data_IF_135884444627
#
_entry.id   IF_135884444627
#
_cell.length_a   1.000
_cell.length_b   1.000
_cell.length_c   1.000
_cell.angle_alpha   90.00
_cell.angle_beta   90.00
_cell.angle_gamma   90.00
#
_symmetry.space_group_name_H-M   'P 1'
#
loop_
_entity.id
_entity.type
_entity.pdbx_description
1 polymer ?
#
# COMPACT_ATOMS: atom_id res chain seq x y z
N UNK A 1 -7.16 39.41 -11.80
CA UNK A 1 -6.51 38.36 -12.02
C UNK A 1 -7.83 37.56 -12.97
N UNK A 2 -6.93 36.88 -13.93
CA UNK A 2 -7.87 36.04 -15.22
C UNK A 2 -8.01 34.63 -14.58
N UNK A 3 -9.31 33.80 -14.31
CA UNK A 3 -9.24 32.34 -14.32
C UNK A 3 -9.17 31.68 -15.12
N UNK A 4 -8.56 30.71 -15.39
CA UNK A 4 -8.35 29.83 -16.71
C UNK A 4 -9.06 27.97 -16.37
N UNK A 5 -10.05 27.62 -17.16
CA UNK A 5 -10.39 26.26 -16.86
C UNK A 5 -9.42 25.30 -17.24
N UNK A 6 -8.31 24.43 -16.98
CA UNK A 6 -7.86 23.59 -17.73
C UNK A 6 -8.17 22.39 -18.35
N UNK A 7 -9.39 21.76 -17.77
CA UNK A 7 -10.57 20.58 -17.72
C UNK A 7 -11.74 20.81 -17.35
N UNK A 8 -12.50 20.90 -18.12
CA UNK A 8 -13.71 21.08 -17.89
C UNK A 8 -14.93 19.79 -17.05
N UNK A 9 -14.75 18.72 -17.30
CA UNK A 9 -15.03 17.77 -16.99
C UNK A 9 -14.17 16.67 -15.56
N UNK A 10 -13.23 17.55 -15.21
CA UNK A 10 -12.47 16.66 -14.08
C UNK A 10 -13.20 16.28 -13.03
N UNK A 11 -12.93 15.11 -12.98
CA UNK A 11 -13.82 14.72 -11.58
C UNK A 11 -12.62 13.48 -11.01
N UNK A 12 -12.88 13.52 -10.07
CA UNK A 12 -11.67 13.18 -8.42
C UNK A 12 -10.28 12.97 -8.62
N UNK A 13 -10.18 14.52 -8.88
CA UNK A 13 -8.95 15.04 -9.16
C UNK A 13 -8.73 15.67 -7.45
N UNK A 14 -7.70 15.14 -6.59
CA UNK A 14 -7.06 15.55 -5.56
C UNK A 14 -6.07 16.81 -5.18
N UNK A 15 -5.11 16.57 -6.44
CA UNK A 15 -4.16 17.47 -6.31
C UNK A 15 -3.66 17.71 -7.57
N UNK A 16 -2.60 18.61 -7.36
CA UNK A 16 -1.87 19.04 -9.21
C UNK A 16 -0.27 20.02 -8.52
N UNK A 17 0.41 19.31 -8.71
CA UNK A 17 1.67 20.19 -8.50
C UNK A 17 2.50 20.38 -9.92
N UNK A 18 3.40 21.52 -10.07
CA UNK A 18 3.84 21.92 -10.93
C UNK A 18 4.98 20.79 -11.35
N UNK A 19 5.57 20.18 -12.67
CA UNK A 19 6.96 19.88 -12.97
C UNK A 19 7.85 20.98 -12.87
N UNK A 20 9.22 20.48 -12.16
CA UNK A 20 10.12 21.80 -12.16
C UNK A 20 10.43 22.39 -12.60
N UNK A 21 10.36 22.38 -13.94
CA UNK A 21 10.54 23.48 -15.13
C UNK A 21 9.11 24.33 -15.52
N UNK A 22 8.25 24.36 -14.72
CA UNK A 22 7.11 24.25 -14.46
C UNK A 22 6.08 24.21 -15.70
N UNK A 23 6.66 23.70 -16.82
CA UNK A 23 5.79 23.18 -18.29
C UNK A 23 4.84 22.14 -18.06
N UNK A 24 4.94 21.05 -16.99
CA UNK A 24 3.59 20.54 -17.09
C UNK A 24 2.98 20.67 -15.43
N UNK A 25 1.86 19.76 -15.45
CA UNK A 25 0.92 19.35 -14.17
C UNK A 25 1.20 17.67 -13.83
N UNK A 26 1.78 17.75 -12.83
CA UNK A 26 1.60 16.70 -12.54
C UNK A 26 0.35 16.41 -11.40
N UNK A 27 -0.95 15.46 -11.71
CA UNK A 27 -2.13 15.57 -11.04
C UNK A 27 -1.92 14.20 -10.66
N UNK A 28 -2.59 14.35 -9.43
CA UNK A 28 -3.25 13.27 -8.55
C UNK A 28 -4.88 13.21 -8.30
N UNK A 29 -5.12 11.68 -8.65
CA UNK A 29 -6.55 11.29 -8.90
C UNK A 29 -7.12 10.03 -8.91
N UNK A 30 -8.17 10.01 -8.91
CA UNK A 30 -8.52 8.21 -9.16
C UNK A 30 -8.34 8.04 -11.21
N UNK A 31 -8.50 6.84 -11.54
CA UNK A 31 -8.60 6.07 -12.54
C UNK A 31 -9.78 6.88 -13.81
N UNK A 32 -10.68 7.26 -13.17
CA UNK A 32 -11.78 8.14 -13.65
C UNK A 32 -11.02 9.92 -14.37
N UNK A 33 -10.23 9.84 -13.87
CA UNK A 33 -9.56 11.64 -14.31
C UNK A 33 -9.54 11.79 -15.37
N UNK A 34 -9.32 12.62 -15.93
CA UNK A 34 -9.69 13.16 -17.77
C UNK A 34 -10.04 12.72 -18.36
N UNK A 35 -11.49 12.07 -18.35
CA UNK A 35 -12.23 11.36 -19.55
C UNK A 35 -12.13 9.93 -19.49
N UNK A 36 -11.95 9.22 -17.88
CA UNK A 36 -11.99 7.85 -18.03
C UNK A 36 -9.85 7.61 -18.18
N UNK A 37 -9.15 8.11 -18.62
CA UNK A 37 -7.79 7.68 -19.60
C UNK A 37 -7.09 6.85 -18.51
N UNK A 38 -6.76 6.81 -17.06
CA UNK A 38 -6.80 6.08 -16.07
C UNK A 38 -6.95 4.49 -15.76
N UNK A 39 -8.47 4.77 -16.13
CA UNK A 39 -8.92 3.06 -15.83
C UNK A 39 -8.75 1.87 -16.20
N UNK A 40 -8.58 0.83 -15.41
CA UNK A 40 -8.25 -0.75 -15.60
C UNK A 40 -8.78 -1.43 -14.88
N UNK A 41 -9.94 -1.09 -15.68
CA UNK A 41 -11.10 -2.33 -14.20
C UNK A 41 -11.78 -3.13 -15.66
N UNK A 42 -12.57 -4.34 -15.43
CA UNK A 42 -13.28 -4.77 -16.46
C UNK A 42 -14.50 -4.52 -17.03
N UNK A 43 -14.61 -4.42 -18.06
CA UNK A 43 -16.19 -4.29 -18.58
C UNK A 43 -17.30 -4.73 -17.21
N UNK A 44 -18.52 -3.46 -17.26
CA UNK A 44 -19.16 -3.28 -16.42
C UNK A 44 -18.64 -3.42 -15.01
N UNK A 45 -17.76 -3.37 -14.60
CA UNK A 45 -17.43 -2.90 -13.39
C UNK A 45 -17.47 -1.27 -13.07
N UNK A 46 -17.91 -0.62 -11.28
CA UNK A 46 -17.60 0.37 -11.06
C UNK A 46 -16.44 0.95 -10.41
N UNK A 47 -15.86 1.72 -10.87
CA UNK A 47 -13.76 2.16 -10.45
C UNK A 47 -14.48 2.45 -8.83
N UNK A 48 -13.03 1.84 -8.00
CA UNK A 48 -13.03 1.91 -6.82
C UNK A 48 -12.47 3.81 -6.74
N UNK A 49 -12.75 4.53 -6.30
CA UNK A 49 -12.29 6.50 -6.29
C UNK A 49 -11.36 6.16 -5.28
N UNK A 50 -11.06 5.31 -4.75
CA UNK A 50 -9.77 5.61 -3.19
C UNK A 50 -8.50 5.02 -4.08
N UNK A 51 -8.70 3.97 -5.40
CA UNK A 51 -7.51 3.83 -5.96
C UNK A 51 -6.64 4.73 -6.82
N UNK A 52 -5.97 5.63 -6.14
CA UNK A 52 -5.33 6.08 -6.89
C UNK A 52 -4.18 6.30 -7.30
N UNK A 53 -3.84 7.72 -8.84
CA UNK A 53 -3.26 7.38 -9.93
C UNK A 53 -2.64 8.42 -9.71
N UNK A 54 -1.59 8.40 -11.11
CA UNK A 54 -0.63 9.83 -11.22
C UNK A 54 -1.28 9.80 -12.84
N UNK A 55 -0.99 11.46 -13.40
CA UNK A 55 -1.26 11.95 -14.53
C UNK A 55 -0.65 12.88 -14.83
N UNK A 56 -0.06 13.06 -15.68
CA UNK A 56 0.71 14.07 -16.58
C UNK A 56 -0.25 15.74 -17.19
N UNK A 57 -0.11 16.61 -17.18
CA UNK A 57 -1.23 17.41 -17.74
C UNK A 57 -0.02 18.67 -18.25
N UNK A 58 -0.26 18.77 -19.91
CA UNK A 58 0.31 19.79 -20.75
C UNK A 58 -0.58 20.72 -20.51
N UNK A 59 -0.74 22.12 -20.39
CA UNK A 59 -1.69 23.14 -20.47
C UNK A 59 -1.37 23.87 -21.66
N UNK A 60 -0.06 23.76 -21.82
CA UNK A 60 0.06 24.61 -23.13
C UNK A 60 -0.77 23.93 -24.86
N UNK A 61 -0.94 22.29 -24.75
CA UNK A 61 -2.01 21.48 -25.48
C UNK A 61 -3.31 20.89 -24.96
N UNK A 62 -3.28 21.56 -23.87
CA UNK A 62 -4.65 20.94 -23.12
C UNK A 62 -4.42 19.03 -23.06
N UNK A 63 -3.92 18.75 -23.17
CA UNK A 63 -3.35 17.13 -23.28
C UNK A 63 -2.92 16.43 -22.08
N UNK A 64 -3.60 14.94 -21.41
CA UNK A 64 -3.33 14.53 -19.99
C UNK A 64 -2.67 12.47 -20.77
N UNK A 65 -1.85 12.56 -19.51
CA UNK A 65 -1.62 11.15 -20.25
C UNK A 65 -1.28 10.54 -18.62
N UNK A 66 -2.08 9.58 -18.98
CA UNK A 66 -2.15 8.26 -17.55
C UNK A 66 -0.78 7.83 -17.34
N UNK A 67 0.37 7.93 -16.21
CA UNK A 67 0.98 7.70 -15.56
C UNK A 67 0.95 6.03 -15.34
N UNK A 68 0.28 5.60 -14.42
CA UNK A 68 0.52 4.51 -13.94
C UNK A 68 -0.61 3.79 -14.06
N UNK A 69 -1.91 3.77 -15.00
CA UNK A 69 -3.28 2.76 -15.23
C UNK A 69 -2.57 1.78 -15.34
N UNK A 70 -1.42 0.81 -15.41
CA UNK A 70 -1.02 -0.16 -15.30
C UNK A 70 -0.46 -0.88 -14.51
N UNK A 71 -0.36 0.14 -13.53
CA UNK A 71 0.92 -0.26 -11.95
C UNK A 71 -1.05 -0.64 -11.14
N UNK A 72 -0.46 -1.78 -10.53
CA UNK A 72 -1.18 -2.20 -9.41
C UNK A 72 -1.31 -1.75 -8.04
N UNK A 73 0.16 -1.08 -7.31
CA UNK A 73 -0.43 -0.23 -6.35
C UNK A 73 -1.26 1.03 -5.98
N UNK A 74 -1.75 1.10 -5.60
CA UNK A 74 -1.96 2.21 -4.91
C UNK A 74 -1.37 3.90 -4.84
N UNK A 75 -1.41 4.46 -5.31
CA UNK A 75 -0.45 6.04 -5.20
C UNK A 75 -1.17 6.44 -3.97
N UNK A 76 -0.62 6.67 -3.05
CA UNK A 76 -1.49 7.77 -1.83
C UNK A 76 -0.37 9.09 -2.10
N UNK A 77 0.65 9.05 -2.50
CA UNK A 77 0.99 10.73 -2.64
C UNK A 77 2.12 10.71 -3.49
N UNK A 78 3.05 11.58 -3.83
CA UNK A 78 3.93 11.70 -5.18
C UNK A 78 4.56 13.63 -4.87
N UNK A 79 5.75 13.16 -4.93
CA UNK A 79 6.57 14.33 -5.37
C UNK A 79 7.78 13.93 -6.82
N UNK A 80 7.67 15.32 -7.03
CA UNK A 80 8.23 15.96 -8.51
C UNK A 80 9.82 15.86 -8.32
N UNK A 81 11.03 15.13 -8.10
CA UNK A 81 12.02 15.52 -7.77
C UNK A 81 13.01 16.84 -8.27
N UNK A 82 12.92 17.89 -8.27
CA UNK A 82 14.03 18.91 -8.74
C UNK A 82 15.35 18.33 -8.63
N UNK A 83 15.74 17.70 -8.29
CA UNK A 83 17.37 17.10 -8.28
C UNK A 83 17.56 16.01 -9.22
N UNK A 84 16.94 15.56 -9.99
CA UNK A 84 16.88 14.08 -10.61
C UNK A 84 15.73 13.95 -11.24
N UNK A 85 14.76 14.78 -11.91
CA UNK A 85 13.38 14.65 -12.64
C UNK A 85 12.78 13.75 -12.09
N UNK A 86 13.14 12.78 -11.84
CA UNK A 86 11.82 11.46 -11.36
C UNK A 86 10.91 12.01 -10.35
N UNK A 87 9.79 11.27 -10.71
CA UNK A 87 8.67 12.00 -9.50
C UNK A 87 8.79 10.35 -8.70
N UNK A 88 8.72 10.52 -7.07
CA UNK A 88 8.78 9.77 -6.56
C UNK A 88 7.47 9.31 -5.70
N UNK A 89 7.22 8.47 -5.53
CA UNK A 89 5.42 7.58 -5.24
C UNK A 89 5.24 7.20 -4.35
N UNK A 90 5.28 7.55 -2.84
CA UNK A 90 4.43 6.81 -1.82
C UNK A 90 3.49 5.84 -2.53
N UNK A 91 3.42 4.59 -2.17
CA UNK A 91 2.38 3.75 -2.37
C UNK A 91 1.61 3.01 -1.85
N UNK A 92 0.51 2.21 -1.22
CA UNK A 92 0.09 1.11 -1.20
C UNK A 92 0.22 -0.33 -1.80
N UNK A 93 1.30 -1.49 -1.72
CA UNK A 93 1.34 -2.15 -2.87
C UNK A 93 1.39 -3.49 -1.54
N UNK A 94 0.14 -4.10 -1.86
CA UNK A 94 -0.61 -5.03 -1.57
C UNK A 94 -0.63 -4.84 0.42
N UNK A 95 -0.13 -5.38 0.94
CA UNK A 95 0.12 -4.93 2.64
C UNK A 95 1.06 -4.08 2.92
N UNK A 96 2.38 -3.53 1.97
CA UNK A 96 3.39 -2.65 2.37
C UNK A 96 3.05 -1.47 1.99
N UNK A 97 3.83 -0.47 2.71
CA UNK A 97 3.75 0.83 1.92
C UNK A 97 5.07 1.07 1.34
N UNK A 98 5.72 1.61 0.42
CA UNK A 98 6.56 1.27 -0.86
C UNK A 98 6.85 2.67 -1.32
N UNK A 99 8.08 3.10 -1.53
CA UNK A 99 8.31 3.99 -2.56
C UNK A 99 9.01 3.30 -3.49
N UNK A 100 8.10 4.19 -5.03
CA UNK A 100 8.71 3.77 -6.15
C UNK A 100 8.84 5.17 -7.12
N UNK A 101 9.79 5.27 -7.92
CA UNK A 101 10.14 6.14 -8.46
C UNK A 101 9.59 5.75 -9.97
N UNK A 102 8.89 7.09 -10.51
CA UNK A 102 8.52 7.15 -12.29
C UNK A 102 9.13 7.77 -13.02
N UNK A 103 9.67 7.32 -13.99
CA UNK A 103 10.03 8.54 -14.68
C UNK A 103 9.20 9.08 -15.72
N UNK A 104 9.04 10.80 -15.84
CA UNK A 104 7.72 11.23 -16.57
C UNK A 104 7.86 10.99 -17.74
N UNK A 105 8.71 10.83 -18.38
CA UNK A 105 8.94 10.98 -20.15
C UNK A 105 8.82 9.54 -20.75
N UNK A 106 9.22 9.05 -20.44
CA UNK A 106 9.20 7.35 -20.79
C UNK A 106 8.03 6.47 -20.09
N UNK A 107 7.47 6.91 -18.91
CA UNK A 107 7.16 6.06 -17.79
C UNK A 107 7.23 4.99 -17.01
N UNK A 108 8.62 4.51 -17.16
CA UNK A 108 9.17 3.49 -16.70
C UNK A 108 8.87 3.86 -14.98
N UNK A 109 8.57 2.80 -14.39
CA UNK A 109 8.59 2.86 -12.72
C UNK A 109 9.29 1.71 -12.31
N UNK A 110 9.78 2.11 -11.40
CA UNK A 110 10.70 0.73 -10.36
C UNK A 110 10.79 1.51 -8.89
N UNK A 111 10.66 -0.02 -7.95
CA UNK A 111 10.72 0.28 -7.05
C UNK A 111 11.81 0.45 -6.07
N UNK A 112 11.85 1.48 -5.01
CA UNK A 112 13.11 1.18 -4.47
C UNK A 112 13.53 0.42 -3.17
N UNK A 113 14.33 0.14 -3.17
CA UNK A 113 14.55 -1.03 -2.47
C UNK A 113 15.05 -0.64 -0.86
N UNK A 114 14.29 -0.60 0.23
CA UNK A 114 14.47 0.33 1.45
C UNK A 114 13.67 -0.63 2.22
N UNK A 115 14.24 -0.77 3.58
CA UNK A 115 15.01 -1.86 4.43
C UNK A 115 13.25 -2.28 5.25
N UNK A 116 12.22 -0.56 5.22
CA UNK A 116 10.90 -0.82 6.19
C UNK A 116 9.74 -1.62 5.19
N UNK A 117 8.88 -2.09 5.58
CA UNK A 117 7.61 -2.61 4.94
C UNK A 117 7.01 -1.65 5.10
N UNK A 118 6.56 -0.73 5.74
CA UNK A 118 5.34 0.41 5.55
C UNK A 118 6.18 1.70 6.00
N UNK A 119 6.55 2.67 5.07
CA UNK A 119 6.88 3.74 5.07
C UNK A 119 5.61 4.54 5.14
N UNK A 120 5.58 5.26 5.89
CA UNK A 120 4.78 6.88 6.12
C UNK A 120 5.01 8.10 5.66
N UNK A 121 6.12 8.47 5.20
CA UNK A 121 6.13 9.57 4.80
C UNK A 121 7.78 9.78 4.46
N UNK A 122 7.79 10.42 3.40
CA UNK A 122 9.86 10.94 2.50
C UNK A 122 9.78 12.08 2.74
N UNK A 123 10.62 12.89 2.56
CA UNK A 123 10.71 13.70 2.03
C UNK A 123 12.70 14.25 0.90
N UNK A 124 12.43 14.90 -0.15
CA UNK A 124 13.29 14.93 -1.18
C UNK A 124 14.06 16.18 -0.92
N UNK A 125 15.38 16.17 -0.61
CA UNK A 125 16.15 17.44 -0.94
C UNK A 125 15.72 17.95 -2.57
N UNK A 126 16.10 19.23 -2.60
CA UNK A 126 15.97 20.22 -3.82
C UNK A 126 17.63 19.97 -4.31
N UNK A 127 17.96 20.07 -3.63
CA UNK A 127 19.59 20.45 -4.63
C UNK A 127 20.08 19.43 -4.34
N UNK A 128 20.27 17.91 -4.00
CA UNK A 128 21.09 16.99 -3.06
C UNK A 128 20.49 15.77 -3.55
N UNK A 129 21.49 14.59 -3.71
CA UNK A 129 20.60 13.44 -3.72
C UNK A 129 20.34 12.48 -2.53
N UNK A 130 19.46 13.14 -2.06
CA UNK A 130 19.18 12.68 -0.67
C UNK A 130 17.78 12.71 -0.47
N UNK A 131 17.42 11.85 0.04
CA UNK A 131 15.94 11.66 0.40
C UNK A 131 15.23 11.08 1.81
N UNK A 132 14.98 11.56 3.02
CA UNK A 132 14.84 10.89 4.61
C UNK A 132 13.58 10.32 3.98
N UNK A 133 13.16 9.17 4.86
CA UNK A 133 11.70 8.39 5.11
C UNK A 133 11.68 8.43 6.21
N UNK A 134 10.81 7.75 6.94
CA UNK A 134 10.48 7.06 8.12
C UNK A 134 9.55 5.82 7.76
N UNK A 135 9.57 5.06 8.60
CA UNK A 135 9.03 3.82 8.34
C UNK A 135 9.08 2.59 9.54
N UNK A 136 8.54 1.29 9.09
CA UNK A 136 8.16 0.39 10.46
C UNK A 136 8.16 -0.55 9.93
N UNK A 137 8.33 -1.88 10.28
CA UNK A 137 7.69 -3.42 9.78
C UNK A 137 6.75 -4.00 10.74
N UNK A 138 7.02 -5.52 10.53
CA UNK A 138 6.11 -6.18 11.31
C UNK A 138 7.09 -6.44 12.68
N UNK A 139 7.70 -6.26 12.96
CA UNK A 139 8.85 -6.43 14.28
C UNK A 139 9.56 -5.47 14.78
N UNK A 140 9.74 -4.01 14.23
CA UNK A 140 10.18 -3.30 14.59
C UNK A 140 9.29 -1.71 14.28
N UNK A 141 9.67 -0.66 15.56
CA UNK A 141 9.08 0.57 15.32
C UNK A 141 9.38 1.15 14.32
N UNK A 142 8.90 2.53 14.45
CA UNK A 142 9.26 3.55 13.36
C UNK A 142 11.06 3.79 13.39
N UNK A 143 11.56 4.00 12.44
CA UNK A 143 12.77 4.66 12.46
C UNK A 143 13.28 5.22 11.38
N UNK A 144 13.83 5.73 11.56
CA UNK A 144 14.33 7.33 10.63
C UNK A 144 15.73 6.94 9.73
N UNK A 145 15.60 7.06 8.78
CA UNK A 145 16.69 6.44 7.55
C UNK A 145 16.76 7.89 6.64
N UNK A 146 18.02 8.03 6.25
CA UNK A 146 18.50 8.77 5.01
C UNK A 146 18.72 7.83 3.37
N UNK A 147 18.12 7.86 2.36
CA UNK A 147 18.74 7.23 1.56
C UNK A 147 19.10 7.94 0.17
N UNK A 148 20.29 7.83 -0.37
CA UNK A 148 20.91 8.51 -1.26
C UNK A 148 20.34 8.13 -2.57
N UNK A 149 19.39 8.88 -3.35
CA UNK A 149 18.83 8.06 -4.53
C UNK A 149 19.94 8.57 -5.82
N UNK A 150 21.18 8.67 -5.48
CA UNK A 150 22.13 8.81 -6.70
C UNK A 150 23.11 7.08 -6.86
N UNK A 151 23.05 6.77 -5.66
CA UNK A 151 24.05 5.39 -5.50
C UNK A 151 23.13 4.01 -4.77
N UNK A 152 21.73 4.58 -4.55
CA UNK A 152 20.81 3.67 -4.07
C UNK A 152 21.39 3.29 -2.41
N UNK A 153 21.95 4.04 -1.63
CA UNK A 153 22.55 3.67 -0.29
C UNK A 153 21.60 3.96 0.51
N UNK A 154 21.25 3.16 2.02
CA UNK A 154 20.34 3.85 2.63
C UNK A 154 21.41 4.12 3.93
N UNK A 155 20.92 4.47 5.34
CA UNK A 155 21.56 4.72 6.05
C UNK A 155 20.73 5.22 7.11
N UNK A 156 20.42 4.21 8.29
CA UNK A 156 19.77 4.38 9.56
C UNK A 156 20.31 5.43 10.70
N UNK A 157 19.59 6.86 10.24
CA UNK A 157 19.75 7.83 11.36
C UNK A 157 19.38 7.41 13.03
N UNK A 158 17.95 7.21 12.95
CA UNK A 158 17.47 6.91 14.14
C UNK A 158 16.34 5.76 14.61
N UNK A 159 16.18 5.16 15.48
CA UNK A 159 15.55 3.75 15.91
C UNK A 159 14.82 4.50 17.01
N UNK A 160 13.81 4.88 16.95
CA UNK A 160 12.68 5.57 17.68
C UNK A 160 12.65 4.55 19.03
N UNK A 161 12.52 3.43 19.23
CA UNK A 161 12.04 2.41 19.92
C UNK A 161 12.91 1.29 19.98
N UNK A 162 14.17 1.71 19.64
CA UNK A 162 15.48 0.61 19.92
C UNK A 162 15.31 0.37 21.64
N UNK A 163 15.63 1.43 22.50
CA UNK A 163 15.41 1.01 24.25
C UNK A 163 13.96 0.78 24.71
N UNK A 164 13.02 0.45 24.01
CA UNK A 164 11.56 -0.13 24.59
C UNK A 164 12.03 -1.41 24.01
N UNK A 165 12.15 -2.18 23.09
CA UNK A 165 11.68 -3.07 22.41
C UNK A 165 12.69 -4.01 22.54
N UNK A 166 13.91 -3.73 22.66
CA UNK A 166 15.15 -4.76 23.17
C UNK A 166 15.35 -5.66 23.96
N UNK A 167 14.42 -5.60 24.87
CA UNK A 167 13.47 -6.56 25.79
C UNK A 167 12.76 -7.72 25.46
N UNK A 168 11.61 -7.01 24.28
CA UNK A 168 10.58 -7.56 24.05
C UNK A 168 10.81 -8.69 23.06
N UNK A 169 10.58 -10.16 22.80
CA UNK A 169 10.32 -11.26 22.51
C UNK A 169 9.03 -11.03 21.41
N UNK A 170 8.86 -11.23 20.62
CA UNK A 170 8.20 -10.93 19.70
C UNK A 170 7.98 -12.19 18.92
N UNK A 171 6.15 -12.95 18.62
CA UNK A 171 6.40 -14.06 18.16
C UNK A 171 6.94 -14.16 16.14
N UNK A 172 6.96 -15.40 15.80
CA UNK A 172 7.31 -15.08 14.38
C UNK A 172 5.79 -15.09 13.31
N UNK A 173 6.26 -13.99 12.08
CA UNK A 173 4.91 -13.46 11.55
C UNK A 173 5.40 -14.54 9.86
N UNK A 174 3.75 -15.08 9.59
CA UNK A 174 4.06 -15.98 8.21
C UNK A 174 3.55 -15.30 7.15
N UNK A 175 3.80 -15.06 6.15
CA UNK A 175 2.69 -14.85 5.01
C UNK A 175 1.82 -16.42 4.80
N UNK A 176 0.74 -16.05 4.50
CA UNK A 176 -0.07 -17.45 4.09
C UNK A 176 -1.22 -16.75 3.27
N UNK A 177 -1.34 -16.87 1.56
CA UNK A 177 -2.28 -16.68 0.86
C UNK A 177 -3.23 -17.92 0.71
N UNK A 178 -4.74 -17.95 0.32
CA UNK A 178 -5.41 -19.14 0.25
C UNK A 178 -5.80 -18.48 -1.38
N UNK A 179 -6.10 -19.40 -2.08
CA UNK A 179 -7.10 -19.58 -3.68
C UNK A 179 -8.67 -19.48 -2.93
N UNK A 180 -9.50 -18.25 -3.17
CA UNK A 180 -10.62 -18.59 -3.07
C UNK A 180 -11.49 -19.43 -3.81
N UNK A 181 -12.49 -19.86 -3.67
CA UNK A 181 -13.42 -20.93 -4.87
C UNK A 181 -13.75 -20.51 -6.35
N UNK A 182 -13.93 -19.37 -6.49
CA UNK A 182 -13.63 -18.47 -7.75
C UNK A 182 -11.98 -18.55 -8.14
N UNK A 183 -11.44 -18.90 -7.76
CA UNK A 183 -9.77 -18.99 -8.29
C UNK A 183 -9.07 -17.37 -8.01
N UNK A 184 -9.89 -16.34 -7.09
CA UNK A 184 -9.01 -15.14 -6.24
C UNK A 184 -8.09 -15.92 -5.49
N UNK A 185 -6.59 -15.35 -5.88
CA UNK A 185 -5.93 -15.25 -4.66
C UNK A 185 -5.79 -13.71 -3.72
N UNK A 186 -6.19 -14.19 -2.38
CA UNK A 186 -6.32 -13.72 -1.19
C UNK A 186 -4.94 -13.57 -0.30
N UNK A 187 -4.55 -12.58 -0.28
CA UNK A 187 -3.47 -12.20 0.17
C UNK A 187 -3.51 -12.18 2.02
N UNK A 188 -2.95 -12.69 2.84
CA UNK A 188 -2.91 -12.86 4.41
C UNK A 188 -1.50 -13.06 5.09
N UNK A 189 -1.48 -13.26 6.07
CA UNK A 189 -0.15 -13.52 6.75
C UNK A 189 -1.19 -13.86 8.54
N UNK A 190 -0.01 -14.33 9.52
CA UNK A 190 -0.78 -14.87 10.60
C UNK A 190 0.47 -14.47 11.19
N UNK A 191 0.23 -14.48 12.97
CA UNK A 191 1.08 -13.84 14.04
C UNK A 191 1.32 -15.40 15.01
N UNK A 192 2.10 -15.35 15.16
CA UNK A 192 2.59 -16.62 16.50
C UNK A 192 2.51 -15.83 17.68
N UNK A 193 2.34 -16.55 18.51
CA UNK A 193 2.65 -16.36 20.16
C UNK A 193 4.22 -16.15 20.28
N UNK A 194 4.56 -15.57 21.20
CA UNK A 194 6.14 -15.15 21.46
C UNK A 194 7.17 -16.36 22.01
N UNK A 195 6.19 -17.41 22.31
CA UNK A 195 6.41 -19.15 23.11
C UNK A 195 5.68 -19.94 22.24
N UNK A 196 5.64 -19.96 20.93
CA UNK A 196 4.84 -20.85 20.21
C UNK A 196 5.59 -22.34 20.22
N UNK A 197 4.20 -23.22 20.28
CA UNK A 197 4.76 -24.82 20.58
C UNK A 197 3.63 -25.32 19.70
N UNK A 198 3.97 -26.17 18.40
CA UNK A 198 2.97 -26.37 17.56
C UNK A 198 2.48 -27.94 17.84
N UNK A 199 2.74 -27.98 19.20
CA UNK A 199 1.94 -29.72 19.87
C UNK A 199 0.45 -28.94 20.79
N UNK A 200 0.53 -27.53 20.84
CA UNK A 200 -0.40 -27.00 21.34
C UNK A 200 -1.73 -26.42 20.83
N UNK A 201 -2.62 -26.35 21.16
CA UNK A 201 -3.57 -25.58 20.44
C UNK A 201 -4.19 -24.18 20.88
N UNK A 202 -4.16 -23.82 20.02
CA UNK A 202 -4.30 -21.94 20.75
C UNK A 202 -5.40 -21.35 19.63
N UNK A 203 -6.35 -20.33 20.60
CA UNK A 203 -7.46 -19.63 19.86
C UNK A 203 -7.02 -19.02 19.15
N UNK A 204 -7.48 -18.66 18.09
CA UNK A 204 -7.29 -17.49 16.81
C UNK A 204 -8.53 -16.26 16.63
N UNK A 205 -7.78 -15.28 16.25
CA UNK A 205 -8.10 -13.98 16.02
C UNK A 205 -7.70 -13.72 15.02
N UNK A 206 -9.25 -13.19 14.27
CA UNK A 206 -9.26 -13.33 12.47
C UNK A 206 -9.25 -11.68 12.62
N UNK A 207 -8.59 -11.18 11.69
CA UNK A 207 -8.61 -9.98 11.64
C UNK A 207 -8.68 -9.32 9.91
N UNK A 208 -8.99 -8.23 9.80
CA UNK A 208 -9.65 -7.84 8.66
C UNK A 208 -10.09 -6.27 8.50
N UNK A 209 -9.93 -5.42 7.84
CA UNK A 209 -10.59 -4.21 7.78
C UNK A 209 -11.74 -4.17 6.44
N UNK A 210 -11.88 -5.49 5.77
CA UNK A 210 -13.41 -5.50 5.27
C UNK A 210 -13.98 -4.10 3.98
N UNK A 211 -12.64 -3.36 4.21
CA UNK A 211 -13.31 -1.84 3.30
C UNK A 211 -11.92 -1.87 2.25
N UNK A 212 -11.56 -0.41 2.06
CA UNK A 212 -10.58 -0.03 0.82
C UNK A 212 -9.49 -0.07 1.21
N UNK A 213 -8.90 0.21 2.63
CA UNK A 213 -7.34 0.23 3.20
C UNK A 213 -7.29 -1.27 3.28
N UNK A 214 -5.68 -1.87 3.06
CA UNK A 214 -5.18 -2.95 3.34
C UNK A 214 -4.78 -3.01 5.12
N UNK A 215 -4.96 -4.24 5.42
CA UNK A 215 -4.16 -4.49 6.72
C UNK A 215 -2.88 -4.62 6.75
N UNK A 216 -2.16 -3.52 6.89
CA UNK A 216 -0.56 -3.35 6.81
C UNK A 216 0.61 -4.08 7.99
N UNK A 217 1.88 -3.91 7.39
CA UNK A 217 2.74 -4.63 7.84
C UNK A 217 3.53 -3.76 9.19
N UNK A 218 2.18 -2.75 9.87
CA UNK A 218 3.04 -1.57 10.66
C UNK A 218 2.81 -2.71 12.26
N UNK A 219 3.66 -2.60 13.24
CA UNK A 219 4.18 -2.97 14.42
C UNK A 219 3.16 -2.16 15.43
N UNK A 220 3.22 -0.54 15.26
CA UNK A 220 2.65 0.44 15.97
C UNK A 220 1.37 0.18 15.35
N UNK A 221 0.45 -0.11 15.92
CA UNK A 221 -1.14 0.31 15.65
C UNK A 221 -2.02 0.30 16.39
N UNK A 222 -3.41 0.94 16.42
CA UNK A 222 -4.34 0.36 17.44
C UNK A 222 -4.93 -0.54 17.86
N UNK A 223 -4.58 -1.39 16.93
CA UNK A 223 -4.59 -3.01 17.59
C UNK A 223 -3.77 -3.92 17.49
N UNK A 224 -2.80 -3.85 17.64
CA UNK A 224 -1.32 -4.61 17.48
C UNK A 224 -1.78 -5.78 17.08
N UNK A 225 -1.49 -6.78 16.08
CA UNK A 225 -1.57 -7.91 16.38
C UNK A 225 -0.59 -8.72 17.28
N UNK A 226 0.57 -8.65 17.48
CA UNK A 226 1.45 -8.74 18.19
C UNK A 226 1.24 -8.65 19.55
N UNK A 227 0.38 -7.88 19.89
CA UNK A 227 -0.17 -7.80 21.33
C UNK A 227 -1.40 -8.74 21.27
N UNK A 228 -2.37 -9.42 20.52
CA UNK A 228 -3.05 -10.52 20.73
C UNK A 228 -1.95 -11.50 20.79
N UNK A 229 -1.18 -11.14 20.06
CA UNK A 229 -0.38 -12.76 19.70
C UNK A 229 0.72 -13.12 21.25
N UNK A 230 0.63 -12.36 21.99
CA UNK A 230 1.83 -12.09 22.96
C UNK A 230 0.63 -12.68 24.59
N UNK A 231 -0.80 -12.33 24.04
CA UNK A 231 -1.65 -13.17 24.89
C UNK A 231 -1.84 -13.98 24.78
N UNK A 232 -1.49 -15.02 23.86
CA UNK A 232 -1.54 -16.32 23.45
C UNK A 232 -2.60 -16.90 22.37
N UNK A 233 -3.06 -15.80 21.85
CA UNK A 233 -3.82 -16.03 20.27
C UNK A 233 -2.82 -16.14 19.10
N UNK A 234 -3.54 -16.93 18.20
CA UNK A 234 -2.84 -16.76 16.68
C UNK A 234 -3.72 -15.69 16.16
N UNK A 235 -2.94 -14.84 15.39
CA UNK A 235 -3.52 -13.59 14.72
C UNK A 235 -3.75 -13.87 13.28
N UNK A 236 -4.64 -14.06 12.50
CA UNK A 236 -4.62 -14.09 11.10
C UNK A 236 -5.09 -12.86 10.42
N UNK A 237 -4.56 -12.75 9.69
CA UNK A 237 -5.04 -11.39 8.93
C UNK A 237 -5.48 -11.41 7.38
N UNK A 238 -5.92 -10.68 6.58
CA UNK A 238 -6.29 -10.95 5.19
C UNK A 238 -6.91 -9.78 4.54
N UNK A 239 -6.31 -9.87 3.64
CA UNK A 239 -6.98 -8.31 2.51
C UNK A 239 -7.93 -8.86 1.44
N UNK A 240 -9.28 -9.06 1.44
CA UNK A 240 -10.12 -9.66 0.69
C UNK A 240 -10.09 -8.97 -0.10
N UNK A 241 -11.16 -9.30 -1.79
CA UNK A 241 -11.63 -8.23 -2.71
C UNK A 241 -11.89 -7.16 -2.14
N UNK A 242 -11.53 -5.80 -3.07
CA UNK A 242 -12.15 -4.48 -2.47
C UNK A 242 -10.71 -3.74 -2.40
N UNK A 243 -9.74 -4.33 -1.37
CA UNK A 243 -8.85 -3.79 -0.87
C UNK A 243 -7.94 -3.08 -2.18
N UNK A 244 -7.40 -2.25 -1.81
CA UNK A 244 -6.40 -1.14 -2.49
C UNK A 244 -5.05 -1.65 -2.33
N UNK A 245 -4.23 -1.47 -3.63
CA UNK A 245 -3.22 -1.96 -3.50
C UNK A 245 -2.85 -3.18 -3.98
N UNK A 246 -4.17 -3.66 -5.15
CA UNK A 246 -3.80 -5.31 -5.66
C UNK A 246 -4.25 -5.41 -6.98
N UNK A 247 -4.59 -3.90 -7.18
CA UNK A 247 -4.73 -3.28 -8.86
C UNK A 247 -6.58 -2.70 -8.96
N UNK A 248 -6.75 -1.83 -9.73
CA UNK A 248 -8.34 -1.57 -9.91
C UNK A 248 -8.90 -1.94 -10.19
N UNK A 249 -9.03 -3.35 -10.68
CA UNK A 249 -10.16 -4.39 -11.20
C UNK A 249 -10.01 -4.86 -9.57
N UNK A 250 -9.44 -5.32 -8.80
CA UNK A 250 -9.35 -5.83 -7.57
C UNK A 250 -10.28 -5.30 -6.47
N UNK A 251 -9.78 -3.58 -6.56
CA UNK A 251 -10.00 -2.48 -5.84
C UNK A 251 -11.70 -2.24 -6.28
N UNK A 252 -11.92 -2.50 -7.08
CA UNK A 252 -13.35 -2.05 -7.89
C UNK A 252 -14.60 -3.24 -7.61
N UNK A 253 -14.08 -4.35 -6.55
CA UNK A 253 -15.07 -5.93 -6.78
C UNK A 253 -15.51 -5.37 -5.68
N UNK A 254 -15.56 -4.60 -4.94
CA UNK A 254 -16.58 -4.44 -4.05
C UNK A 254 -17.41 -3.22 -3.97
N UNK A 255 -17.53 -2.73 -4.86
CA UNK A 255 -18.15 -1.40 -5.55
C UNK A 255 -19.53 -1.62 -5.73
N UNK A 256 -20.38 -0.73 -4.58
CA UNK A 256 -21.85 -1.22 -4.73
C UNK A 256 -22.45 -3.06 -4.04
N UNK A 257 -21.07 -3.84 -3.78
CA UNK A 257 -21.48 -4.91 -3.64
C UNK A 257 -20.83 -5.38 -2.15
N UNK A 258 -21.20 -4.53 -1.01
CA UNK A 258 -20.35 -4.51 0.22
C UNK A 258 -21.16 -5.67 0.71
N UNK A 259 -20.35 -6.99 1.27
CA UNK A 259 -20.32 -7.91 2.31
C UNK A 259 -20.51 -8.95 1.47
N UNK A 260 -20.78 -9.03 0.19
CA UNK A 260 -21.06 -10.41 -0.84
C UNK A 260 -19.84 -10.80 -1.01
N UNK A 261 -19.02 -10.96 -2.00
CA UNK A 261 -17.90 -11.83 -1.99
C UNK A 261 -16.92 -11.51 -1.04
N UNK A 262 -17.14 -10.36 -0.63
CA UNK A 262 -15.55 -10.33 0.78
C UNK A 262 -16.26 -11.27 2.11
N UNK A 263 -17.09 -11.10 2.52
CA UNK A 263 -17.67 -12.13 3.36
C UNK A 263 -17.11 -13.85 3.39
N UNK A 264 -17.84 -13.74 1.77
CA UNK A 264 -17.42 -15.00 1.80
C UNK A 264 -16.13 -15.56 1.65
N UNK A 265 -14.90 -14.79 1.26
CA UNK A 265 -13.79 -14.75 1.41
C UNK A 265 -12.93 -14.78 2.07
N UNK A 266 -13.32 -14.02 3.46
CA UNK A 266 -13.15 -14.02 5.18
C UNK A 266 -13.75 -15.72 5.23
N UNK A 267 -14.65 -16.09 5.33
CA UNK A 267 -14.96 -17.66 6.16
C UNK A 267 -14.03 -18.37 5.32
N UNK A 268 -13.92 -18.64 3.49
CA UNK A 268 -13.15 -19.56 2.99
C UNK A 268 -12.01 -19.54 3.62
N UNK A 269 -11.40 -18.28 3.59
CA UNK A 269 -9.45 -18.45 4.22
C UNK A 269 -9.83 -18.54 5.96
N UNK A 270 -10.42 -17.96 6.38
CA UNK A 270 -10.62 -19.03 7.92
C UNK A 270 -10.51 -20.36 8.13
N UNK A 271 -11.50 -21.23 7.28
CA UNK A 271 -12.03 -22.61 7.26
C UNK A 271 -11.00 -23.20 7.13
N UNK A 272 -10.34 -22.38 5.42
CA UNK A 272 -8.79 -23.46 4.92
C UNK A 272 -7.29 -23.11 6.06
N UNK A 273 -7.66 -22.09 6.46
CA UNK A 273 -6.44 -21.71 7.64
C UNK A 273 -6.61 -22.71 9.09
N UNK A 274 -7.78 -22.76 9.46
CA UNK A 274 -7.57 -23.94 10.35
C UNK A 274 -7.66 -24.81 10.18
N UNK A 275 -7.73 -25.90 8.92
CA UNK A 275 -7.76 -27.22 8.43
C UNK A 275 -6.24 -27.43 8.19
N UNK A 276 -5.46 -26.34 7.59
CA UNK A 276 -4.13 -26.21 7.36
C UNK A 276 -2.90 -26.36 8.39
N UNK A 277 -3.71 -25.93 9.59
CA UNK A 277 -3.00 -25.14 10.53
C UNK A 277 -3.38 -25.90 12.11
N UNK A 278 -3.16 -26.87 12.30
CA UNK A 278 -3.63 -28.20 13.19
C UNK A 278 -3.53 -27.39 14.94
N UNK A 279 -2.54 -26.60 14.88
CA UNK A 279 -2.36 -25.95 16.09
C UNK A 279 -3.72 -24.79 16.44
N UNK A 280 -4.60 -24.39 15.49
CA UNK A 280 -5.49 -23.65 15.84
C UNK A 280 -6.46 -24.67 16.14
N UNK A 281 -7.27 -23.94 17.19
CA UNK A 281 -8.84 -24.66 17.90
C UNK A 281 -9.66 -23.69 16.61
N UNK A 282 -9.97 -25.00 16.52
CA UNK A 282 -11.48 -24.23 15.65
C UNK A 282 -12.70 -23.98 16.37
N UNK A 283 -13.05 -24.64 17.73
CA UNK A 283 -14.16 -24.27 18.44
C UNK A 283 -14.03 -23.09 19.41
#
# INVERSE_FOLDING_TARGET
MTVDTLWEKAQYINGATFSPDGKQLMVFGSGNAFDNIGLNIKEGQISNTYDGQLFLYDPATRKAKALTKDFNPNVTSAQWSKFDGQIYMLTEDQDYQRIYTCNPVNGKIRRLDLPEDVIYNYSLAETAPVMYYYGQSVSNANRLYSYNTKNNKTQLIYDLSADKLKDIKFGEVHDWNFTSTDGTVIQGRYYLPPNFDASRKYPMIVYYYGGTSPTNRALEFSYSMHMYAALGYVVYTLNPSGTTGFGQEFAARHVNAWGDKTADEIIQGTEQFCKEHPFVNPK
#
